data_IF_382083254942
#
_entry.id   IF_382083254942
#
_cell.length_a   1.000
_cell.length_b   1.000
_cell.length_c   1.000
_cell.angle_alpha   90.00
_cell.angle_beta   90.00
_cell.angle_gamma   90.00
#
_symmetry.space_group_name_H-M   'P 1'
#
loop_
_entity.id
_entity.type
_entity.pdbx_description
1 polymer ?
#
# COMPACT_ATOMS: atom_id res chain seq x y z
N UNK A 1 20.38 23.21 6.95
CA UNK A 1 20.18 25.02 7.26
C UNK A 1 19.95 25.13 8.99
N UNK A 2 20.59 26.21 9.32
CA UNK A 2 20.26 26.97 10.68
C UNK A 2 19.40 28.40 10.68
N UNK A 3 18.55 27.83 11.34
CA UNK A 3 17.10 29.01 11.57
C UNK A 3 17.64 28.96 12.89
N UNK A 4 17.34 29.87 13.82
CA UNK A 4 17.25 30.36 15.30
C UNK A 4 15.95 30.63 15.98
N UNK A 5 15.46 30.03 16.88
CA UNK A 5 13.76 30.20 16.91
C UNK A 5 13.09 31.31 16.91
N UNK A 6 13.26 32.53 17.68
CA UNK A 6 13.60 33.86 16.98
C UNK A 6 12.64 33.95 15.64
N UNK A 7 13.61 33.51 15.17
CA UNK A 7 12.94 33.45 13.71
C UNK A 7 11.40 33.19 13.37
N UNK A 8 11.15 32.20 13.83
CA UNK A 8 9.71 31.93 13.93
C UNK A 8 8.50 32.67 14.44
N UNK A 9 8.92 32.97 15.79
CA UNK A 9 8.05 34.44 16.27
C UNK A 9 7.87 35.24 16.06
N UNK A 10 7.55 35.42 14.41
CA UNK A 10 7.27 36.66 13.35
C UNK A 10 5.82 36.99 12.87
N UNK A 11 4.97 37.61 13.01
CA UNK A 11 3.99 38.48 12.36
C UNK A 11 2.58 37.51 12.57
N UNK A 12 2.38 36.66 11.89
CA UNK A 12 0.85 35.95 11.59
C UNK A 12 1.18 34.44 12.15
N UNK A 13 2.75 33.98 12.17
CA UNK A 13 3.01 32.80 12.55
C UNK A 13 2.84 32.14 13.94
N UNK A 14 2.85 32.98 14.54
CA UNK A 14 2.62 32.47 16.23
C UNK A 14 0.61 32.05 16.68
N UNK A 15 -0.10 32.95 15.86
CA UNK A 15 -1.53 32.47 15.57
C UNK A 15 -1.79 31.61 14.46
N UNK A 16 -0.98 31.22 13.65
CA UNK A 16 -1.43 29.85 12.85
C UNK A 16 -0.61 28.72 13.61
N UNK A 17 0.42 29.06 14.22
CA UNK A 17 1.11 27.90 14.87
C UNK A 17 0.00 27.44 16.11
N UNK A 18 -0.45 28.11 16.67
CA UNK A 18 -1.96 27.90 17.71
C UNK A 18 -3.11 27.05 17.42
N UNK A 19 -3.64 27.56 16.25
CA UNK A 19 -4.91 27.68 15.52
C UNK A 19 -4.71 26.70 14.40
N UNK A 20 -4.01 26.52 13.45
CA UNK A 20 -4.17 25.73 12.56
C UNK A 20 -3.68 24.39 12.48
N UNK A 21 -4.34 23.70 11.81
CA UNK A 21 -4.47 21.95 11.55
C UNK A 21 -2.96 21.37 11.39
N UNK A 22 -2.18 20.31 11.84
CA UNK A 22 -0.78 20.07 11.23
C UNK A 22 -0.70 20.06 9.72
N UNK A 23 -1.79 20.20 9.04
CA UNK A 23 -1.52 19.51 7.45
C UNK A 23 -1.34 21.02 6.68
N UNK A 24 -2.01 22.20 7.91
CA UNK A 24 -1.07 23.63 7.40
C UNK A 24 -0.60 23.87 7.44
N UNK A 25 0.37 23.40 8.94
CA UNK A 25 1.42 24.15 9.09
C UNK A 25 2.84 23.01 8.35
N UNK A 26 2.55 21.97 7.87
CA UNK A 26 3.04 21.49 7.16
C UNK A 26 3.06 22.28 5.32
N UNK A 27 1.87 22.28 4.78
CA UNK A 27 1.86 23.34 3.54
C UNK A 27 3.22 24.62 4.37
N UNK A 28 2.81 25.13 4.72
CA UNK A 28 3.80 26.10 5.35
C UNK A 28 5.13 25.92 5.10
N UNK A 29 5.52 24.34 5.70
CA UNK A 29 7.05 24.16 5.51
C UNK A 29 7.31 23.68 4.25
N UNK A 30 6.59 23.27 3.83
CA UNK A 30 6.67 23.41 2.18
C UNK A 30 6.71 24.25 1.09
N UNK A 31 6.38 25.74 1.26
CA UNK A 31 6.42 27.30 0.58
C UNK A 31 7.26 27.51 1.02
N UNK A 32 8.14 27.32 2.71
CA UNK A 32 9.06 27.74 2.72
C UNK A 32 10.22 27.13 2.04
N UNK A 33 10.32 26.33 1.62
CA UNK A 33 11.24 24.96 0.92
C UNK A 33 10.69 25.63 -0.65
N UNK A 34 10.24 25.82 -1.18
CA UNK A 34 9.73 25.82 -2.21
C UNK A 34 10.29 27.75 -2.37
N UNK A 35 9.94 28.60 -1.58
CA UNK A 35 10.68 29.95 -1.31
C UNK A 35 11.93 30.17 -1.61
N UNK A 36 12.51 29.19 -1.02
CA UNK A 36 14.08 28.98 -1.11
C UNK A 36 14.84 28.54 -2.71
N UNK A 37 13.68 27.55 -3.07
CA UNK A 37 14.97 26.87 -4.23
C UNK A 37 14.42 27.74 -5.34
N UNK A 38 13.22 28.46 -5.48
CA UNK A 38 12.98 29.45 -6.37
C UNK A 38 14.03 30.94 -5.65
N UNK A 39 14.33 31.41 -5.26
CA UNK A 39 15.27 32.26 -4.71
C UNK A 39 16.53 32.43 -5.22
N UNK A 40 17.12 33.61 -5.47
CA UNK A 40 18.26 34.04 -5.72
C UNK A 40 19.35 34.05 -5.10
N UNK A 41 20.92 33.26 -5.53
CA UNK A 41 21.96 33.28 -4.32
C UNK A 41 22.00 34.59 -3.41
N UNK A 42 21.99 33.93 -2.17
CA UNK A 42 22.18 35.03 -0.89
C UNK A 42 21.17 35.42 -0.20
N UNK A 43 19.84 34.63 -0.34
CA UNK A 43 18.48 35.17 0.13
C UNK A 43 18.58 34.39 1.79
N UNK A 44 18.09 34.94 2.49
CA UNK A 44 18.23 34.13 4.00
C UNK A 44 16.82 33.64 4.55
N UNK A 45 16.45 32.55 5.55
CA UNK A 45 15.39 32.10 5.57
C UNK A 45 14.44 32.88 6.19
N UNK A 46 14.45 34.29 6.44
CA UNK A 46 13.62 35.45 6.93
C UNK A 46 12.19 35.44 6.00
N UNK A 47 14.09 35.74 4.51
CA UNK A 47 12.94 36.36 3.39
C UNK A 47 11.87 35.07 2.78
N UNK A 48 12.52 33.73 2.90
CA UNK A 48 11.74 32.57 2.45
C UNK A 48 10.78 32.52 3.36
N UNK A 49 10.61 32.67 4.55
CA UNK A 49 9.54 32.52 5.62
C UNK A 49 8.37 33.61 5.18
N UNK A 50 8.79 34.98 5.29
CA UNK A 50 7.88 35.67 4.95
C UNK A 50 7.05 35.70 2.95
N UNK A 51 7.99 35.44 2.05
CA UNK A 51 7.76 34.73 1.28
C UNK A 51 6.08 33.94 1.50
N UNK A 52 6.67 32.74 1.84
CA UNK A 52 5.71 31.48 2.41
C UNK A 52 4.29 31.95 3.10
N UNK A 53 4.40 32.85 3.91
CA UNK A 53 3.35 33.15 5.18
C UNK A 53 3.01 34.36 3.78
N UNK A 54 2.87 35.22 3.54
CA UNK A 54 2.19 35.67 2.50
C UNK A 54 1.78 35.10 1.82
N UNK A 55 2.01 33.99 1.45
CA UNK A 55 1.72 33.24 -0.58
C UNK A 55 0.77 32.11 0.80
N UNK A 56 0.57 32.31 1.76
CA UNK A 56 -0.83 31.29 2.72
C UNK A 56 -1.49 31.99 3.17
N UNK A 57 -1.46 33.83 2.79
CA UNK A 57 -2.88 34.23 3.94
C UNK A 57 -2.88 34.96 2.70
N UNK A 58 -1.95 35.83 1.58
CA UNK A 58 -2.65 37.07 0.75
C UNK A 58 -3.84 36.38 -0.67
N UNK A 59 -3.53 35.16 -1.25
CA UNK A 59 -4.16 35.69 -2.29
C UNK A 59 -5.82 35.21 -2.64
N UNK A 60 -6.18 34.53 -1.80
CA UNK A 60 -7.67 34.50 -2.02
C UNK A 60 -8.43 35.36 -2.58
N UNK A 61 -8.35 37.30 -1.75
CA UNK A 61 -8.62 37.89 -2.35
C UNK A 61 -7.95 38.99 -3.34
N UNK A 62 -6.89 38.62 -3.43
CA UNK A 62 -6.31 39.09 -5.21
C UNK A 62 -6.54 38.06 -6.18
N UNK A 63 -6.82 36.93 -6.43
CA UNK A 63 -7.19 35.77 -7.14
C UNK A 63 -8.72 36.21 -7.73
N UNK A 64 -9.53 36.37 -6.34
CA UNK A 64 -10.94 37.13 -6.81
C UNK A 64 -10.96 38.65 -7.62
N UNK A 65 -9.89 39.02 -7.13
CA UNK A 65 -10.07 40.75 -8.29
C UNK A 65 -9.59 40.43 -9.27
N UNK A 66 -8.35 39.53 -9.79
CA UNK A 66 -8.07 39.34 -11.17
C UNK A 66 -9.13 38.48 -11.86
N UNK A 67 -9.63 37.12 -11.29
CA UNK A 67 -10.83 36.54 -12.03
C UNK A 67 -12.08 37.62 -12.07
N UNK A 68 -12.03 38.78 -11.63
CA UNK A 68 -13.48 39.03 -11.85
C UNK A 68 -12.77 40.68 -13.26
N UNK A 69 -11.48 40.51 -13.32
CA UNK A 69 -11.03 41.60 -14.88
C UNK A 69 -10.80 40.07 -15.71
N UNK A 70 -11.00 39.08 -15.50
CA UNK A 70 -10.52 37.74 -16.93
C UNK A 70 -12.01 37.39 -17.12
N UNK A 71 -12.95 38.15 -17.34
CA UNK A 71 -14.03 36.69 -17.28
C UNK A 71 -14.49 36.24 -18.87
N UNK A 72 -13.25 35.84 -19.60
CA UNK A 72 -13.71 35.56 -20.74
C UNK A 72 -13.64 33.57 -20.54
N UNK A 73 -14.24 32.93 -20.91
CA UNK A 73 -14.29 31.21 -21.11
C UNK A 73 -13.10 31.24 -20.98
N UNK A 74 -12.48 31.29 -22.56
CA UNK A 74 -10.92 30.79 -22.46
C UNK A 74 -10.14 31.19 -21.56
N UNK A 75 -10.05 32.67 -21.09
CA UNK A 75 -9.24 33.01 -20.15
C UNK A 75 -9.08 32.14 -18.87
N UNK A 76 -10.34 31.83 -18.10
CA UNK A 76 -10.64 30.91 -17.05
C UNK A 76 -10.32 29.84 -17.18
N UNK A 77 -10.67 29.41 -18.58
CA UNK A 77 -10.20 28.24 -18.82
C UNK A 77 -8.66 27.66 -18.64
N UNK A 78 -8.44 28.42 -19.09
CA UNK A 78 -6.93 28.88 -19.65
C UNK A 78 -6.00 28.95 -17.93
N UNK A 79 -6.89 29.68 -16.95
CA UNK A 79 -5.88 29.88 -15.41
C UNK A 79 -6.19 28.74 -14.74
N UNK A 80 -7.48 28.12 -14.53
CA UNK A 80 -7.70 26.96 -14.45
C UNK A 80 -6.90 25.56 -14.63
N UNK A 81 -6.86 25.41 -15.98
CA UNK A 81 -5.82 24.25 -16.11
C UNK A 81 -4.53 24.90 -16.17
N UNK A 82 -3.79 26.00 -16.28
CA UNK A 82 -2.47 25.85 -15.74
C UNK A 82 -2.33 25.79 -14.50
N UNK A 83 -3.22 26.47 -13.38
CA UNK A 83 -3.12 26.01 -12.10
C UNK A 83 -2.65 24.77 -11.83
N UNK A 84 -3.79 23.17 -12.19
CA UNK A 84 -3.81 22.42 -12.29
C UNK A 84 -2.74 21.59 -12.96
N UNK A 85 -1.85 22.18 -13.66
CA UNK A 85 -0.71 21.71 -14.55
C UNK A 85 0.04 22.25 -14.56
N UNK A 86 0.15 23.09 -13.48
CA UNK A 86 1.14 24.28 -12.95
C UNK A 86 2.79 23.27 -12.86
N UNK A 87 3.77 23.83 -13.50
CA UNK A 87 5.24 23.33 -14.00
C UNK A 87 4.93 22.47 -14.91
N UNK A 88 3.68 22.54 -15.80
CA UNK A 88 3.80 21.10 -17.03
C UNK A 88 4.20 21.90 -18.29
N UNK A 89 4.37 21.02 -19.40
CA UNK A 89 4.43 21.74 -20.75
C UNK A 89 3.38 22.88 -21.02
N UNK A 90 3.42 23.87 -21.89
CA UNK A 90 2.33 25.29 -22.55
C UNK A 90 1.28 24.39 -23.54
N UNK A 91 1.99 23.63 -24.46
CA UNK A 91 0.86 22.48 -25.09
C UNK A 91 -0.26 21.86 -24.28
N UNK A 92 0.54 21.17 -23.19
CA UNK A 92 -0.15 20.29 -22.65
C UNK A 92 -1.01 21.54 -21.60
N UNK A 93 -0.62 23.01 -21.43
CA UNK A 93 -1.76 23.80 -20.72
C UNK A 93 -2.98 23.83 -21.47
N UNK A 94 -2.26 24.56 -22.91
CA UNK A 94 -3.46 24.76 -23.54
C UNK A 94 -4.55 23.70 -23.84
N UNK A 95 -4.26 22.24 -23.94
CA UNK A 95 -4.69 21.41 -24.46
C UNK A 95 -5.57 20.99 -23.14
N UNK A 96 -5.34 20.94 -22.00
CA UNK A 96 -6.10 20.89 -20.65
C UNK A 96 -7.35 22.15 -20.74
N UNK A 97 -6.91 23.73 -20.95
CA UNK A 97 -7.86 24.27 -21.00
C UNK A 97 -8.63 24.25 -22.51
N UNK A 98 -8.43 23.68 -23.46
CA UNK A 98 -9.55 23.74 -24.63
C UNK A 98 -10.42 22.06 -24.15
N UNK A 99 -10.22 21.41 -23.79
CA UNK A 99 -10.75 19.74 -23.22
C UNK A 99 -11.56 20.47 -21.95
N UNK A 100 -11.23 21.30 -20.92
CA UNK A 100 -12.52 21.73 -20.06
C UNK A 100 -13.36 22.78 -20.81
N UNK A 101 -13.10 23.76 -21.84
CA UNK A 101 -14.30 24.07 -22.60
C UNK A 101 -15.07 23.32 -23.26
N UNK A 102 -14.59 21.72 -23.70
CA UNK A 102 -15.19 20.78 -24.35
C UNK A 102 -16.06 20.27 -23.21
N UNK A 103 -15.55 19.92 -22.19
CA UNK A 103 -16.32 19.18 -21.06
C UNK A 103 -17.43 20.04 -20.98
N UNK A 104 -17.52 21.32 -21.08
CA UNK A 104 -18.34 22.57 -20.18
C UNK A 104 -19.32 23.06 -21.56
N UNK A 105 -18.86 21.93 -22.64
CA UNK A 105 -20.00 22.63 -24.06
C UNK A 105 -19.32 23.97 -24.04
N UNK A 106 -19.04 24.72 -24.29
CA UNK A 106 -18.60 25.83 -24.91
C UNK A 106 -18.64 26.08 -25.90
N UNK A 107 -19.10 26.74 -26.97
CA UNK A 107 -18.98 26.65 -28.51
C UNK A 107 -17.19 27.02 -28.81
N UNK A 108 -16.93 26.53 -29.72
CA UNK A 108 -15.73 26.75 -30.64
C UNK A 108 -15.76 28.10 -30.80
N UNK A 109 -14.95 28.63 -30.72
CA UNK A 109 -14.46 30.10 -31.28
C UNK A 109 -13.93 29.98 -32.61
N UNK A 110 -14.91 30.79 -33.80
CA UNK A 110 -14.94 30.24 -35.23
C UNK A 110 -13.98 31.51 -35.70
N UNK A 111 -13.40 32.21 -35.21
CA UNK A 111 -11.91 32.96 -35.51
C UNK A 111 -11.12 32.24 -36.10
N UNK A 112 -10.73 32.17 -37.31
CA UNK A 112 -9.37 31.70 -37.87
C UNK A 112 -8.08 31.68 -36.74
N UNK A 113 -7.53 30.35 -36.30
CA UNK A 113 -5.95 30.00 -35.69
C UNK A 113 -5.32 31.46 -35.35
N UNK A 114 -5.00 31.57 -36.30
CA UNK A 114 -3.75 32.51 -36.67
C UNK A 114 -4.35 34.26 -36.61
N UNK A 115 -5.62 34.61 -36.32
CA UNK A 115 -6.02 35.62 -36.23
C UNK A 115 -6.26 35.75 -34.88
N UNK A 116 -6.11 34.71 -34.01
CA UNK A 116 -6.23 34.89 -32.20
C UNK A 116 -4.91 35.56 -31.79
N UNK A 117 -4.70 36.08 -30.35
CA UNK A 117 -3.79 36.14 -29.78
C UNK A 117 -2.34 35.16 -29.58
N UNK A 118 -1.27 35.28 -29.69
CA UNK A 118 -0.59 33.98 -29.42
C UNK A 118 -0.57 33.32 -28.07
N UNK A 119 -0.09 32.32 -27.82
CA UNK A 119 -0.12 31.56 -26.83
C UNK A 119 0.91 32.47 -25.73
N UNK A 120 2.32 32.82 -25.90
CA UNK A 120 2.89 33.91 -25.44
C UNK A 120 2.01 35.42 -24.53
N UNK A 121 1.25 35.82 -25.36
CA UNK A 121 0.49 36.86 -25.25
C UNK A 121 -0.38 36.57 -24.07
N UNK A 122 -1.47 35.43 -24.42
CA UNK A 122 -2.32 35.04 -23.36
C UNK A 122 -1.96 34.40 -22.15
N UNK A 123 -0.45 34.14 -22.22
CA UNK A 123 0.18 33.79 -20.95
C UNK A 123 0.66 35.02 -20.23
N UNK A 124 0.76 36.46 -21.12
CA UNK A 124 1.76 37.37 -20.08
C UNK A 124 0.24 38.27 -19.28
N UNK A 125 -0.76 37.81 -20.20
CA UNK A 125 -2.13 38.48 -19.92
C UNK A 125 -2.32 37.75 -18.50
N UNK A 126 -2.26 36.79 -18.35
CA UNK A 126 -2.55 36.01 -17.09
C UNK A 126 -1.44 35.79 -16.12
N UNK A 127 -0.44 36.47 -16.53
CA UNK A 127 0.49 36.77 -15.47
C UNK A 127 1.16 35.23 -15.35
N UNK A 128 1.69 34.13 -16.35
CA UNK A 128 1.72 33.06 -16.52
C UNK A 128 3.28 33.39 -17.14
N UNK A 129 4.47 32.49 -16.66
CA UNK A 129 5.60 32.95 -16.96
C UNK A 129 6.25 30.94 -18.26
N UNK A 130 6.45 31.14 -19.20
CA UNK A 130 7.05 29.83 -19.42
C UNK A 130 8.39 29.89 -19.47
N UNK A 131 8.79 29.11 -18.82
CA UNK A 131 10.61 28.96 -18.35
C UNK A 131 11.34 28.67 -19.80
N UNK A 132 12.63 28.31 -19.73
CA UNK A 132 13.42 28.41 -20.85
C UNK A 132 13.45 26.58 -21.03
N UNK A 133 12.77 25.87 -20.22
CA UNK A 133 12.08 24.34 -20.93
C UNK A 133 11.16 24.24 -21.62
N UNK A 134 10.47 25.28 -21.76
CA UNK A 134 8.85 25.39 -22.51
C UNK A 134 7.57 24.91 -20.91
N UNK A 135 8.33 24.91 -19.93
CA UNK A 135 7.13 24.58 -19.04
C UNK A 135 6.10 25.87 -18.41
N UNK A 136 5.15 25.66 -17.96
CA UNK A 136 3.83 27.65 -17.55
C UNK A 136 4.09 27.01 -16.32
N UNK A 137 4.25 28.08 -15.41
CA UNK A 137 4.44 28.72 -14.04
C UNK A 137 3.90 29.76 -14.02
N UNK A 138 2.63 30.20 -12.57
CA UNK A 138 2.47 31.42 -12.08
C UNK A 138 4.16 31.62 -11.63
N UNK A 139 4.14 33.48 -11.85
CA UNK A 139 5.06 33.96 -11.03
C UNK A 139 5.16 33.86 -9.54
N UNK A 140 3.83 34.05 -8.78
CA UNK A 140 3.85 33.97 -7.65
C UNK A 140 3.81 32.91 -7.18
N UNK A 141 4.45 32.99 -6.19
CA UNK A 141 5.01 31.73 -5.08
C UNK A 141 2.93 31.12 -4.36
N UNK A 142 2.39 29.90 -4.84
CA UNK A 142 1.30 29.62 -4.50
C UNK A 142 -0.08 30.11 -4.85
N UNK A 143 0.57 31.04 -5.88
CA UNK A 143 -0.73 32.03 -6.62
C UNK A 143 -1.88 30.55 -7.32
N UNK A 144 -0.91 29.90 -7.94
CA UNK A 144 -2.21 28.61 -8.72
C UNK A 144 -3.03 27.59 -7.51
N UNK A 145 -2.78 27.38 -6.57
CA UNK A 145 -3.25 26.56 -5.58
C UNK A 145 -4.61 28.25 -5.39
N UNK A 146 -4.18 28.65 -4.50
CA UNK A 146 -5.54 29.54 -4.96
C UNK A 146 -6.24 30.03 -5.68
N UNK A 147 -5.80 30.13 -7.18
CA UNK A 147 -6.73 30.11 -7.97
C UNK A 147 -7.51 28.62 -7.89
N UNK A 148 -6.79 27.51 -8.19
CA UNK A 148 -7.71 26.19 -7.98
C UNK A 148 -9.00 26.40 -6.64
N UNK A 149 -8.81 26.75 -5.42
CA UNK A 149 -9.43 26.82 -4.46
C UNK A 149 -10.56 27.85 -5.01
N UNK A 150 -10.10 29.17 -5.37
CA UNK A 150 -11.08 30.16 -6.38
C UNK A 150 -12.43 29.38 -6.88
N UNK A 151 -11.87 28.26 -8.06
CA UNK A 151 -12.88 27.81 -8.97
C UNK A 151 -13.66 26.73 -7.94
N UNK A 152 -12.80 25.81 -7.17
CA UNK A 152 -13.79 25.12 -6.29
C UNK A 152 -14.51 25.70 -5.38
N UNK A 153 -14.50 26.84 -4.94
CA UNK A 153 -15.42 27.82 -4.18
C UNK A 153 -16.50 27.77 -4.39
N UNK A 154 -16.16 28.67 -5.72
CA UNK A 154 -17.49 29.91 -6.54
C UNK A 154 -17.87 28.77 -7.39
N UNK A 155 -17.51 28.18 -7.83
CA UNK A 155 -18.47 27.13 -8.91
C UNK A 155 -18.90 25.78 -8.78
N UNK A 156 -19.98 25.61 -7.20
CA UNK A 156 -19.89 24.76 -7.07
C UNK A 156 -20.52 23.03 -7.95
N UNK A 157 -21.47 24.01 -8.73
CA UNK A 157 -22.49 23.42 -9.77
C UNK A 157 -21.29 22.94 -11.00
N UNK A 158 -20.24 22.98 -11.21
CA UNK A 158 -19.20 22.59 -12.05
C UNK A 158 -18.03 21.64 -11.49
N UNK A 159 -18.27 21.02 -10.23
CA UNK A 159 -17.02 20.78 -10.05
C UNK A 159 -17.63 19.12 -10.15
N UNK A 160 -18.69 18.67 -10.46
CA UNK A 160 -18.82 17.24 -11.10
C UNK A 160 -17.53 17.47 -12.47
N UNK A 161 -17.97 18.58 -13.26
CA UNK A 161 -17.77 18.54 -14.73
C UNK A 161 -16.02 18.97 -14.60
N UNK A 162 -15.58 19.25 -13.53
CA UNK A 162 -13.94 19.43 -13.04
C UNK A 162 -13.27 18.25 -12.95
N UNK A 163 -14.16 17.19 -12.09
CA UNK A 163 -14.07 15.69 -12.12
C UNK A 163 -13.37 15.21 -13.62
N UNK A 164 -14.37 15.05 -14.03
CA UNK A 164 -14.73 14.24 -15.78
C UNK A 164 -12.97 14.93 -16.62
N UNK A 165 -13.26 16.33 -16.76
CA UNK A 165 -12.49 16.93 -16.92
C UNK A 165 -11.25 16.41 -16.58
N UNK A 166 -10.87 16.44 -15.51
CA UNK A 166 -9.33 16.15 -14.49
C UNK A 166 -9.17 14.71 -15.57
N UNK A 167 -9.94 13.49 -15.42
CA UNK A 167 -10.23 12.29 -15.78
C UNK A 167 -9.50 12.28 -17.56
N UNK A 168 -10.21 13.39 -18.31
CA UNK A 168 -9.64 13.49 -19.37
C UNK A 168 -8.73 13.73 -19.78
N UNK A 169 -7.90 14.95 -18.85
CA UNK A 169 -6.11 15.42 -18.83
C UNK A 169 -5.61 14.06 -18.63
N UNK A 170 -5.93 13.36 -18.02
CA UNK A 170 -4.76 12.25 -17.86
C UNK A 170 -4.38 11.36 -18.72
N UNK A 171 -5.33 11.73 -19.59
CA UNK A 171 -4.74 10.72 -21.46
C UNK A 171 -4.11 12.24 -22.26
N UNK A 172 -3.51 13.18 -21.71
CA UNK A 172 -3.18 14.07 -22.81
C UNK A 172 -1.30 13.37 -22.50
N UNK A 173 -1.48 13.36 -24.07
CA UNK A 173 0.61 13.07 -24.86
C UNK A 173 1.44 13.97 -23.83
N UNK A 174 1.44 15.05 -23.37
CA UNK A 174 2.46 16.08 -22.91
C UNK A 174 2.44 15.55 -21.47
N UNK A 175 1.59 14.81 -20.73
CA UNK A 175 1.47 14.90 -19.15
C UNK A 175 2.61 13.40 -18.25
N UNK A 176 3.71 13.70 -18.42
CA UNK A 176 4.83 12.65 -17.78
C UNK A 176 4.23 11.86 -16.37
N UNK A 177 4.90 11.06 -16.02
CA UNK A 177 4.23 10.47 -15.10
C UNK A 177 4.53 11.58 -13.67
N UNK A 178 5.46 12.27 -13.90
CA UNK A 178 5.63 13.32 -12.51
C UNK A 178 4.38 14.34 -12.20
N UNK A 179 4.15 14.54 -13.67
CA UNK A 179 2.97 15.37 -14.16
C UNK A 179 1.77 14.79 -13.39
N UNK A 180 1.22 14.08 -14.05
CA UNK A 180 0.13 13.56 -13.71
C UNK A 180 0.00 12.82 -12.16
N UNK A 181 1.03 12.84 -11.10
CA UNK A 181 0.44 12.75 -9.90
C UNK A 181 0.65 13.64 -9.47
N UNK A 182 1.20 15.11 -10.23
CA UNK A 182 0.64 16.29 -9.31
C UNK A 182 -0.24 16.76 -9.50
N UNK A 183 -0.82 16.53 -10.78
CA UNK A 183 -2.41 16.46 -10.98
C UNK A 183 -3.29 15.85 -10.23
N UNK A 184 -2.89 14.76 -9.72
CA UNK A 184 -4.00 13.57 -9.25
C UNK A 184 -4.22 14.40 -7.60
N UNK A 185 -2.72 14.97 -7.07
CA UNK A 185 -2.46 15.37 -5.98
C UNK A 185 -3.56 16.99 -5.33
N UNK A 186 -3.26 17.52 -6.72
CA UNK A 186 -4.03 19.02 -6.95
C UNK A 186 -5.60 18.49 -6.85
N UNK A 187 -5.94 17.84 -7.52
CA UNK A 187 -7.44 17.61 -7.62
C UNK A 187 -7.49 16.53 -6.33
N UNK A 188 -6.75 15.75 -5.62
CA UNK A 188 -7.50 15.38 -4.74
C UNK A 188 -7.67 16.39 -3.14
N UNK A 189 -6.97 17.57 -3.13
CA UNK A 189 -6.79 18.46 -2.20
C UNK A 189 -8.25 18.89 -2.52
N UNK A 190 -8.69 19.28 -3.50
CA UNK A 190 -9.71 20.40 -4.04
C UNK A 190 -11.03 19.36 -3.43
N UNK A 191 -10.89 18.19 -3.88
CA UNK A 191 -11.94 17.18 -3.74
C UNK A 191 -12.32 16.89 -2.13
N UNK A 192 -10.73 16.82 -1.30
CA UNK A 192 -10.87 16.55 -0.01
C UNK A 192 -11.32 18.01 0.68
N UNK A 193 -10.67 19.04 0.51
CA UNK A 193 -11.16 20.08 1.07
C UNK A 193 -12.50 20.52 0.98
N UNK A 194 -13.39 20.55 -0.07
CA UNK A 194 -14.98 20.63 -0.70
C UNK A 194 -15.86 19.65 -0.50
N UNK A 195 -15.85 18.51 0.63
CA UNK A 195 -16.28 17.55 1.00
C UNK A 195 -17.02 16.79 0.11
N UNK A 196 -15.88 16.08 -1.07
CA UNK A 196 -16.00 15.64 -2.19
C UNK A 196 -15.35 14.47 -2.15
N UNK A 197 -15.17 13.37 -1.34
CA UNK A 197 -14.25 12.63 -1.76
C UNK A 197 -14.42 11.19 -2.88
N UNK A 198 -15.90 11.67 -2.42
CA UNK A 198 -16.27 10.52 -3.50
C UNK A 198 -16.47 10.79 -5.09
N UNK A 199 -15.85 11.66 -5.61
CA UNK A 199 -15.22 12.23 -6.93
C UNK A 199 -13.83 11.50 -7.16
N UNK A 200 -12.87 11.12 -5.84
CA UNK A 200 -11.74 10.64 -6.43
C UNK A 200 -12.28 9.23 -6.59
N UNK A 201 -13.05 8.51 -5.82
CA UNK A 201 -13.46 6.95 -5.77
C UNK A 201 -14.11 7.02 -7.21
N UNK A 202 -14.62 7.46 -8.07
CA UNK A 202 -14.88 8.00 -9.69
C UNK A 202 -14.16 7.46 -10.22
N UNK A 203 -12.84 8.70 -9.98
CA UNK A 203 -12.00 8.57 -11.16
C UNK A 203 -11.05 7.35 -10.40
N UNK A 204 -11.05 6.83 -9.71
CA UNK A 204 -10.24 5.28 -9.54
C UNK A 204 -10.68 4.33 -10.04
N UNK A 205 -12.28 4.43 -10.14
CA UNK A 205 -12.74 3.21 -10.78
C UNK A 205 -12.58 3.74 -12.29
N UNK A 206 -12.60 4.92 -12.75
CA UNK A 206 -12.38 5.12 -14.61
C UNK A 206 -11.22 4.45 -14.70
N UNK A 207 -9.82 5.03 -13.76
CA UNK A 207 -8.39 4.89 -14.00
C UNK A 207 -8.21 3.54 -14.23
N UNK A 208 -8.95 2.60 -13.48
CA UNK A 208 -8.55 1.12 -12.76
C UNK A 208 -9.63 0.41 -13.49
N UNK A 209 -10.53 0.67 -14.68
CA UNK A 209 -11.29 0.23 -15.80
C UNK A 209 -10.33 -0.52 -17.00
N UNK A 210 -11.07 -1.78 -17.43
CA UNK A 210 -10.44 -2.26 -18.56
C UNK A 210 -9.99 -1.47 -19.40
N UNK A 211 -10.78 -0.45 -19.88
CA UNK A 211 -10.83 0.29 -20.79
C UNK A 211 -9.43 1.13 -21.09
N UNK A 212 -8.31 1.42 -19.68
CA UNK A 212 -7.78 2.55 -19.37
C UNK A 212 -6.75 1.66 -19.72
N UNK A 213 -6.75 0.16 -19.82
CA UNK A 213 -5.71 -0.94 -20.18
C UNK A 213 -4.44 -1.14 -19.35
N UNK A 214 -4.62 -0.22 -17.90
CA UNK A 214 -3.62 -0.53 -16.78
C UNK A 214 -2.53 1.06 -16.93
N UNK A 215 -3.08 1.65 -17.83
CA UNK A 215 -2.00 3.13 -17.97
C UNK A 215 -2.00 3.77 -16.49
N UNK A 216 -3.12 3.69 -15.71
CA UNK A 216 -3.08 5.13 -14.62
C UNK A 216 -3.38 4.05 -13.43
N UNK A 217 -2.54 3.25 -12.97
CA UNK A 217 -2.18 2.20 -11.85
C UNK A 217 -1.65 3.09 -10.93
N UNK A 218 -0.90 3.43 -11.08
CA UNK A 218 0.24 4.65 -10.20
C UNK A 218 -1.02 6.08 -9.80
N UNK A 219 -1.36 6.52 -10.60
CA UNK A 219 -1.69 7.82 -10.53
C UNK A 219 -3.53 7.23 -9.61
N UNK A 220 -4.74 5.90 -9.65
CA UNK A 220 -5.15 5.34 -8.84
C UNK A 220 -4.41 4.96 -7.45
N UNK A 221 -3.25 4.62 -7.63
CA UNK A 221 -2.64 4.00 -6.05
C UNK A 221 -2.48 5.62 -5.46
N UNK A 222 -1.85 6.42 -6.20
CA UNK A 222 -1.64 7.87 -5.57
C UNK A 222 -2.77 8.65 -5.20
N UNK A 223 -3.85 8.45 -5.45
CA UNK A 223 -5.32 8.86 -5.60
C UNK A 223 -6.05 8.11 -4.25
N UNK A 224 -5.58 7.25 -4.01
CA UNK A 224 -5.98 6.42 -2.76
C UNK A 224 -5.23 6.57 -1.63
N UNK A 225 -4.12 6.52 -1.41
CA UNK A 225 -3.19 6.40 -0.88
C UNK A 225 -3.51 8.14 -0.03
N UNK A 226 -3.93 9.22 -0.92
CA UNK A 226 -3.83 10.31 -0.53
C UNK A 226 -5.69 10.45 0.42
N UNK A 227 -6.33 9.76 -0.23
CA UNK A 227 -7.72 10.00 0.40
C UNK A 227 -7.65 8.89 1.89
N UNK A 228 -6.59 8.06 1.64
CA UNK A 228 -6.20 7.00 3.11
C UNK A 228 -5.56 7.88 4.22
N UNK A 229 -4.37 8.59 3.83
CA UNK A 229 -3.69 9.70 4.76
C UNK A 229 -4.41 10.46 5.39
N UNK A 230 -5.62 11.38 4.51
CA UNK A 230 -6.41 11.99 4.93
C UNK A 230 -7.72 12.08 6.08
N UNK A 231 -7.17 13.01 7.37
CA UNK A 231 -7.72 12.85 8.76
C UNK A 231 -9.00 12.71 8.89
N UNK A 232 -10.24 13.39 8.06
CA UNK A 232 -11.43 13.89 8.41
C UNK A 232 -11.80 12.20 7.55
N UNK A 233 -11.51 12.36 6.23
CA UNK A 233 -12.21 10.64 5.68
C UNK A 233 -11.31 9.43 5.07
N UNK A 234 -10.34 9.62 5.86
CA UNK A 234 -9.37 8.60 5.67
C UNK A 234 -10.52 6.95 6.10
N UNK A 235 -10.75 6.94 7.13
CA UNK A 235 -11.93 5.87 7.42
C UNK A 235 -13.26 5.66 6.44
N UNK A 236 -13.86 6.76 5.59
CA UNK A 236 -14.88 6.41 4.36
C UNK A 236 -13.87 5.59 2.95
N UNK A 237 -12.68 6.20 2.94
CA UNK A 237 -11.70 5.41 1.83
C UNK A 237 -11.32 4.00 2.43
N UNK A 238 -10.70 3.24 3.53
CA UNK A 238 -10.90 2.35 4.13
C UNK A 238 -12.07 1.39 3.87
N UNK A 239 -13.30 2.14 4.18
CA UNK A 239 -14.67 1.52 3.81
C UNK A 239 -14.52 1.17 2.14
N UNK A 240 -14.60 2.21 1.38
CA UNK A 240 -14.67 1.73 -0.03
C UNK A 240 -13.74 1.10 -0.28
N UNK A 241 -12.24 0.23 0.05
CA UNK A 241 -11.32 -0.49 -0.58
C UNK A 241 -12.11 -1.66 0.35
N UNK A 242 -12.55 -1.65 1.44
CA UNK A 242 -13.49 -3.12 1.60
C UNK A 242 -14.52 -3.24 1.23
N UNK A 243 -15.14 -2.45 0.33
CA UNK A 243 -16.51 -2.52 -0.17
C UNK A 243 -15.81 -3.24 -1.49
N UNK A 244 -15.01 -2.61 -2.37
CA UNK A 244 -14.19 -3.04 -3.19
C UNK A 244 -13.80 -4.33 -3.16
N UNK A 245 -12.86 -4.69 -2.25
CA UNK A 245 -12.28 -6.24 -2.08
C UNK A 245 -13.62 -7.30 -2.02
N UNK A 246 -14.91 -6.94 -1.71
CA UNK A 246 -15.74 -7.92 -1.04
C UNK A 246 -16.67 -7.76 -2.48
N UNK A 247 -17.08 -6.78 -3.24
CA UNK A 247 -17.92 -6.89 -4.37
C UNK A 247 -17.47 -8.08 -5.56
N UNK A 248 -18.37 -8.65 -5.86
CA UNK A 248 -18.59 -9.54 -6.39
C UNK A 248 -17.96 -9.35 -7.87
N UNK A 249 -17.50 -8.62 -8.50
CA UNK A 249 -16.71 -8.70 -9.52
C UNK A 249 -15.78 -7.08 -9.11
N UNK A 250 -14.41 -7.50 -9.23
CA UNK A 250 -13.54 -6.09 -9.64
C UNK A 250 -12.75 -6.42 -10.93
N UNK A 251 -12.59 -5.05 -11.22
CA UNK A 251 -11.58 -5.19 -12.53
C UNK A 251 -9.93 -5.60 -12.24
N UNK A 252 -9.33 -6.37 -13.03
CA UNK A 252 -8.16 -6.51 -12.66
C UNK A 252 -6.97 -5.47 -12.24
N UNK A 253 -7.27 -4.48 -12.84
CA UNK A 253 -6.67 -3.34 -12.30
C UNK A 253 -6.56 -2.74 -11.35
N UNK A 254 -7.95 -2.49 -10.90
CA UNK A 254 -8.52 -2.03 -9.33
C UNK A 254 -7.98 -3.30 -8.13
N UNK A 255 -7.52 -4.33 -8.22
CA UNK A 255 -7.21 -5.45 -7.49
C UNK A 255 -5.44 -5.49 -7.24
N UNK A 256 -4.98 -4.76 -8.69
CA UNK A 256 -3.69 -4.73 -8.58
C UNK A 256 -3.08 -3.66 -7.40
N UNK A 257 -4.00 -2.25 -7.44
CA UNK A 257 -3.99 -1.10 -7.32
C UNK A 257 -4.24 -1.43 -5.51
N UNK A 258 -5.47 -1.94 -5.17
CA UNK A 258 -5.73 -2.20 -3.94
C UNK A 258 -4.91 -3.50 -3.01
N UNK A 259 -3.93 -4.48 -4.09
CA UNK A 259 -2.79 -4.97 -3.14
C UNK A 259 -1.86 -4.49 -2.97
N UNK A 260 -1.56 -3.09 -3.86
CA UNK A 260 -0.40 -1.98 -3.72
C UNK A 260 -0.47 -1.33 -2.32
N UNK A 261 -1.94 -1.02 -2.24
CA UNK A 261 -2.09 0.00 -1.77
C UNK A 261 -2.22 -0.64 0.05
N UNK A 262 -3.06 -1.44 0.20
CA UNK A 262 -3.36 -2.60 1.15
C UNK A 262 -1.81 -2.93 1.78
N UNK A 263 -0.52 -3.12 0.89
CA UNK A 263 0.32 -3.69 1.24
C UNK A 263 1.44 -2.33 1.83
N UNK A 264 1.29 -1.17 1.28
CA UNK A 264 2.62 0.00 1.13
C UNK A 264 1.67 0.89 2.67
N UNK A 265 0.60 1.28 2.24
CA UNK A 265 -0.01 2.44 2.92
C UNK A 265 -0.85 1.96 4.49
N UNK A 266 -1.96 0.90 4.11
CA UNK A 266 -2.83 0.35 5.31
C UNK A 266 -1.83 -0.46 5.93
N UNK A 267 -1.14 -1.32 5.54
CA UNK A 267 -0.31 -2.11 6.46
C UNK A 267 0.82 -1.46 7.65
N UNK A 268 0.86 -0.69 7.12
CA UNK A 268 1.96 0.45 8.33
C UNK A 268 0.89 0.81 9.00
N UNK A 269 -0.12 1.81 8.72
CA UNK A 269 -1.19 2.29 9.66
C UNK A 269 -2.15 1.92 10.27
N UNK A 270 -2.64 0.74 9.67
CA UNK A 270 -3.58 -0.09 9.94
C UNK A 270 -3.60 -1.73 9.45
N UNK A 271 -2.54 -1.97 9.91
CA UNK A 271 -2.23 -3.54 10.04
C UNK A 271 -3.63 -4.60 9.62
N UNK A 272 -4.04 -4.41 10.86
CA UNK A 272 -5.25 -5.23 10.81
C UNK A 272 -6.79 -5.40 10.18
N UNK A 273 -6.56 -4.19 9.18
CA UNK A 273 -7.72 -3.42 8.49
C UNK A 273 -6.63 -4.18 7.00
N UNK A 274 -5.56 -4.09 6.68
CA UNK A 274 -4.75 -4.34 5.77
C UNK A 274 -4.97 -6.22 5.36
N UNK A 275 -4.59 -6.73 6.58
CA UNK A 275 -4.86 -8.77 6.50
C UNK A 275 -6.09 -8.53 6.09
N UNK A 276 -7.12 -8.48 6.53
CA UNK A 276 -8.44 -8.91 6.05
C UNK A 276 -8.44 -8.53 4.61
N UNK A 277 -8.51 -7.21 3.36
CA UNK A 277 -8.41 -7.17 2.49
C UNK A 277 -7.50 -7.99 1.46
N UNK A 278 -6.14 -7.56 1.95
CA UNK A 278 -5.26 -8.75 1.33
C UNK A 278 -5.55 -10.43 1.35
N UNK A 279 -6.48 -10.71 2.25
CA UNK A 279 -7.13 -12.31 1.97
C UNK A 279 -7.88 -12.08 1.13
N UNK A 280 -9.33 -11.13 1.00
CA UNK A 280 -10.25 -11.69 0.58
C UNK A 280 -9.76 -11.36 -1.18
N UNK A 281 -8.20 -10.62 -1.48
CA UNK A 281 -7.65 -10.51 -3.22
C UNK A 281 -6.93 -11.84 -3.03
N UNK A 282 -6.39 -12.59 -1.90
CA UNK A 282 -5.48 -13.63 -2.46
C UNK A 282 -6.54 -14.90 -2.01
N UNK A 283 -7.63 -15.26 -1.78
CA UNK A 283 -8.78 -15.87 -2.26
C UNK A 283 -9.22 -16.07 -3.43
N UNK A 284 -9.15 -14.59 -3.87
CA UNK A 284 -10.46 -14.72 -4.94
C UNK A 284 -10.13 -15.26 -6.22
N UNK A 285 -10.69 -16.30 -6.53
CA UNK A 285 -10.37 -17.20 -8.11
C UNK A 285 -10.44 -16.40 -9.05
N UNK A 286 -11.79 -15.38 -9.09
CA UNK A 286 -11.61 -14.55 -10.55
C UNK A 286 -10.11 -13.70 -10.65
N UNK A 287 -9.72 -13.50 -10.11
CA UNK A 287 -8.40 -12.40 -9.82
C UNK A 287 -7.69 -13.12 -10.74
N UNK A 288 -6.96 -13.31 -11.72
CA UNK A 288 -5.80 -12.98 -12.46
C UNK A 288 -4.68 -13.95 -10.99
N UNK A 289 -4.01 -14.71 -11.86
CA UNK A 289 -3.20 -15.57 -10.78
C UNK A 289 -1.94 -14.70 -10.10
N UNK A 290 -1.52 -13.77 -11.39
CA UNK A 290 -0.60 -12.76 -10.50
C UNK A 290 -1.04 -11.80 -9.60
N UNK A 291 -2.20 -11.95 -9.98
CA UNK A 291 -2.67 -10.63 -8.70
C UNK A 291 -2.97 -11.45 -7.59
N UNK A 292 -3.74 -12.76 -7.30
CA UNK A 292 -3.86 -13.68 -6.59
C UNK A 292 -2.06 -14.19 -5.84
N UNK A 293 -1.30 -14.03 -6.75
CA UNK A 293 0.10 -14.51 -5.98
C UNK A 293 0.69 -13.07 -5.47
N UNK A 294 0.88 -11.82 -5.75
CA UNK A 294 1.32 -10.54 -5.37
C UNK A 294 0.25 -10.22 -3.71
N UNK A 295 -1.26 -10.62 -3.82
CA UNK A 295 -1.52 -10.46 -2.62
C UNK A 295 -1.55 -11.48 -1.67
N UNK A 296 -1.49 -12.54 -2.08
CA UNK A 296 -0.58 -13.89 -1.01
C UNK A 296 0.38 -13.42 -0.68
N UNK A 297 1.75 -13.00 -1.28
CA UNK A 297 2.91 -12.64 -0.91
C UNK A 297 2.72 -11.60 0.14
N UNK A 298 1.79 -10.52 0.01
CA UNK A 298 1.55 -9.71 0.63
C UNK A 298 0.69 -9.61 2.09
N UNK A 299 -0.30 -10.81 1.98
CA UNK A 299 -0.35 -11.08 2.93
C UNK A 299 0.10 -11.50 4.13
N UNK A 300 1.44 -12.56 3.79
CA UNK A 300 2.31 -13.48 4.19
C UNK A 300 3.08 -12.97 4.57
N UNK A 301 3.69 -11.46 4.20
CA UNK A 301 4.81 -10.91 4.93
C UNK A 301 4.13 -10.09 5.67
N UNK A 302 2.99 -9.91 6.10
CA UNK A 302 2.00 -8.93 7.18
C UNK A 302 1.91 -9.85 8.16
N UNK A 303 1.47 -11.40 8.07
CA UNK A 303 1.19 -12.11 8.66
C UNK A 303 2.70 -12.49 9.80
N UNK A 304 3.55 -12.54 9.08
CA UNK A 304 5.23 -13.60 9.28
C UNK A 304 5.80 -12.29 10.09
N UNK A 305 5.50 -11.06 9.90
CA UNK A 305 6.36 -10.10 10.71
C UNK A 305 5.60 -9.69 12.13
N UNK A 306 4.09 -10.39 12.11
CA UNK A 306 3.60 -10.05 13.27
C UNK A 306 2.72 -10.95 14.17
N UNK A 307 3.36 -11.07 15.31
CA UNK A 307 2.67 -12.74 16.19
C UNK A 307 1.05 -12.30 16.46
N UNK A 308 0.45 -10.97 16.55
CA UNK A 308 -1.00 -11.13 16.69
C UNK A 308 -1.67 -10.85 15.27
N UNK A 309 -0.89 -10.56 14.16
CA UNK A 309 -1.59 -10.69 12.60
C UNK A 309 -1.32 -12.70 12.28
N UNK A 310 -0.56 -12.90 12.79
CA UNK A 310 -0.48 -14.43 12.28
C UNK A 310 -1.46 -15.33 12.94
N UNK A 311 -1.66 -15.10 14.40
CA UNK A 311 -2.83 -15.83 15.00
C UNK A 311 -3.96 -15.40 14.76
N UNK A 312 -4.22 -13.80 14.16
CA UNK A 312 -5.32 -13.68 13.59
C UNK A 312 -5.62 -14.07 12.12
N UNK A 313 -4.87 -14.41 11.02
CA UNK A 313 -4.73 -15.32 9.82
C UNK A 313 -4.76 -16.55 10.18
N UNK A 314 -4.80 -16.91 10.87
CA UNK A 314 -4.94 -18.91 10.87
C UNK A 314 -6.41 -18.65 11.42
N UNK A 315 -6.88 -18.56 12.53
CA UNK A 315 -8.34 -18.43 12.49
C UNK A 315 -9.22 -17.86 11.90
N UNK A 316 -9.19 -16.89 11.00
CA UNK A 316 -9.66 -16.39 9.68
C UNK A 316 -9.79 -17.63 8.43
N UNK A 317 -8.62 -18.58 8.65
CA UNK A 317 -8.96 -19.34 7.46
C UNK A 317 -8.90 -20.64 8.01
N UNK A 318 -8.64 -21.08 9.27
CA UNK A 318 -9.13 -22.28 9.49
C UNK A 318 -10.76 -22.79 9.05
N UNK A 319 -11.82 -21.51 9.15
CA UNK A 319 -13.41 -21.80 8.58
C UNK A 319 -13.50 -22.24 7.27
N UNK A 320 -12.59 -21.87 6.47
CA UNK A 320 -12.15 -22.03 4.86
C UNK A 320 -11.49 -22.69 4.58
N UNK A 321 -10.82 -23.60 5.43
CA UNK A 321 -9.67 -24.64 5.42
C UNK A 321 -10.48 -26.01 4.57
N UNK A 322 -11.18 -25.73 3.48
CA UNK A 322 -11.47 -26.55 2.33
C UNK A 322 -10.76 -26.71 1.54
N UNK A 323 -10.60 -27.97 0.44
CA UNK A 323 -9.36 -28.16 -0.66
C UNK A 323 -9.67 -27.22 -1.69
N UNK A 324 -11.26 -26.18 -1.49
CA UNK A 324 -11.43 -26.03 -2.84
C UNK A 324 -11.14 -24.40 -2.78
N UNK A 325 -11.05 -23.77 -1.55
CA UNK A 325 -11.06 -22.68 -0.97
C UNK A 325 -9.63 -22.04 -1.50
N UNK A 326 -8.83 -22.53 -1.62
CA UNK A 326 -7.14 -22.17 -1.42
C UNK A 326 -6.49 -21.64 -0.25
N UNK A 327 -7.44 -21.30 1.07
CA UNK A 327 -7.07 -21.55 2.33
C UNK A 327 -5.80 -22.38 2.87
N UNK A 328 -5.72 -23.47 2.56
CA UNK A 328 -4.94 -24.20 2.97
C UNK A 328 -3.84 -24.10 1.73
N UNK A 329 -3.08 -23.58 1.08
CA UNK A 329 -2.19 -23.34 0.17
C UNK A 329 -1.38 -21.98 1.08
N UNK A 330 -2.42 -21.05 1.62
CA UNK A 330 -2.21 -19.63 2.56
C UNK A 330 -1.79 -20.15 3.41
N UNK A 331 -2.20 -21.28 4.36
CA UNK A 331 -1.98 -21.83 5.41
C UNK A 331 -0.44 -22.67 5.53
N UNK A 332 -0.38 -23.46 4.22
CA UNK A 332 1.17 -24.40 4.29
C UNK A 332 2.29 -23.12 4.08
N UNK A 333 1.85 -21.91 3.28
CA UNK A 333 2.92 -21.06 2.99
C UNK A 333 3.46 -20.34 4.27
N UNK A 334 1.99 -19.82 5.30
CA UNK A 334 2.27 -19.18 6.27
C UNK A 334 3.32 -20.29 7.08
N UNK A 335 3.16 -21.75 6.69
CA UNK A 335 4.22 -22.24 8.11
C UNK A 335 5.44 -22.75 7.69
N UNK A 336 6.12 -21.17 6.44
CA UNK A 336 7.12 -21.89 5.94
C UNK A 336 8.31 -21.03 7.64
N UNK A 337 9.53 -21.96 7.85
CA UNK A 337 10.50 -21.61 8.29
C UNK A 337 11.08 -20.23 7.57
N UNK A 338 11.81 -20.38 6.43
CA UNK A 338 12.73 -19.36 6.16
C UNK A 338 12.35 -17.65 5.65
N UNK A 339 11.35 -18.18 5.62
CA UNK A 339 10.18 -16.30 6.25
C UNK A 339 9.73 -15.94 6.89
N UNK A 340 9.50 -16.50 8.35
CA UNK A 340 9.36 -16.09 9.41
C UNK A 340 10.54 -15.61 10.31
N UNK A 341 9.49 -13.71 10.62
CA UNK A 341 10.21 -13.00 11.44
C UNK A 341 9.90 -12.85 12.67
N UNK A 342 9.07 -13.70 13.04
CA UNK A 342 8.51 -13.12 15.02
C UNK A 342 8.39 -14.98 14.82
N UNK A 343 8.60 -15.11 16.48
CA UNK A 343 8.18 -16.64 17.07
C UNK A 343 6.53 -17.06 17.15
N UNK A 344 6.24 -18.00 16.29
CA UNK A 344 5.04 -17.97 16.08
C UNK A 344 3.69 -18.11 17.39
N UNK A 345 2.92 -17.97 17.11
CA UNK A 345 1.42 -18.14 18.53
C UNK A 345 1.64 -19.75 18.41
N UNK A 346 2.14 -20.56 18.86
CA UNK A 346 2.13 -22.09 19.05
C UNK A 346 0.89 -22.73 19.16
N UNK A 347 -0.30 -21.99 20.07
CA UNK A 347 -1.65 -22.53 19.47
C UNK A 347 -2.01 -22.19 18.13
N UNK A 348 -2.12 -21.45 17.55
CA UNK A 348 -2.56 -20.85 16.19
C UNK A 348 -1.69 -21.66 15.57
N UNK A 349 0.11 -21.78 15.67
CA UNK A 349 0.51 -22.83 14.46
C UNK A 349 0.34 -23.99 14.58
N UNK A 350 0.04 -24.94 15.89
CA UNK A 350 -0.64 -26.41 16.24
C UNK A 350 -1.70 -26.79 15.18
N UNK A 351 -3.30 -25.21 15.69
CA UNK A 351 -4.08 -25.58 14.48
C UNK A 351 -3.98 -25.30 12.96
N UNK A 352 -3.22 -24.31 12.32
CA UNK A 352 -2.87 -24.51 11.48
C UNK A 352 -2.06 -25.46 10.80
N UNK A 353 -1.23 -26.18 11.28
CA UNK A 353 -0.17 -28.16 10.99
C UNK A 353 -1.64 -28.78 10.77
N UNK A 354 -2.63 -28.45 12.18
CA UNK A 354 -3.55 -29.85 11.87
C UNK A 354 -4.48 -29.42 10.55
N UNK A 355 -4.89 -28.08 10.33
CA UNK A 355 -5.60 -28.11 9.36
C UNK A 355 -5.09 -28.66 7.67
N UNK A 356 -3.56 -28.08 7.90
CA UNK A 356 -3.02 -28.64 6.50
C UNK A 356 -2.78 -30.08 6.52
N UNK A 357 -1.80 -30.90 7.39
CA UNK A 357 -2.41 -32.46 7.51
C UNK A 357 -3.45 -33.00 6.94
N UNK A 358 -4.68 -32.98 7.56
CA UNK A 358 -6.05 -32.90 7.56
C UNK A 358 -6.56 -32.72 6.18
N UNK A 359 -6.19 -31.79 5.25
CA UNK A 359 -6.71 -31.58 4.39
C UNK A 359 -5.99 -31.33 3.02
N UNK A 360 -4.68 -31.61 3.46
CA UNK A 360 -3.42 -31.57 1.95
C UNK A 360 -2.74 -33.31 2.48
N UNK A 361 -2.33 -34.24 1.19
CA UNK A 361 -1.72 -35.00 0.84
C UNK A 361 -0.52 -34.75 1.50
N UNK A 362 0.08 -36.00 2.20
CA UNK A 362 1.58 -36.01 2.68
C UNK A 362 3.15 -35.11 1.71
N UNK A 363 2.80 -35.73 0.53
CA UNK A 363 4.06 -35.12 -0.10
C UNK A 363 3.79 -33.18 -0.64
N UNK A 364 2.80 -32.72 -0.32
CA UNK A 364 2.56 -31.00 -0.17
C UNK A 364 2.95 -30.88 1.03
N UNK A 365 3.13 -31.31 2.09
CA UNK A 365 3.26 -30.33 3.20
C UNK A 365 4.84 -31.18 4.26
N UNK A 366 5.02 -32.38 3.65
CA UNK A 366 6.32 -33.10 3.90
C UNK A 366 7.75 -32.00 4.22
N UNK A 367 7.63 -31.18 2.68
CA UNK A 367 8.83 -30.49 2.29
C UNK A 367 8.71 -29.41 3.34
N UNK A 368 7.83 -28.84 4.00
CA UNK A 368 7.84 -27.91 5.01
C UNK A 368 8.26 -28.69 6.35
N UNK A 369 7.81 -29.58 6.55
CA UNK A 369 8.38 -30.48 7.52
C UNK A 369 9.82 -30.01 7.85
N UNK A 370 10.22 -30.61 6.55
CA UNK A 370 12.06 -31.22 6.54
C UNK A 370 12.58 -29.78 6.86
N UNK A 371 12.08 -28.58 6.29
CA UNK A 371 12.29 -27.17 6.22
C UNK A 371 12.89 -26.74 8.00
N UNK A 372 11.58 -27.24 8.71
CA UNK A 372 11.68 -27.49 10.15
C UNK A 372 12.57 -28.11 11.04
N UNK A 373 12.85 -29.32 10.56
CA UNK A 373 14.16 -29.84 10.86
C UNK A 373 15.40 -29.39 10.62
N UNK A 374 15.22 -29.20 9.54
CA UNK A 374 16.84 -28.29 9.11
C UNK A 374 16.86 -27.04 9.59
N UNK A 375 15.68 -26.20 9.89
CA UNK A 375 16.16 -25.47 11.17
C UNK A 375 16.18 -25.35 12.40
N UNK A 376 15.47 -26.94 13.03
CA UNK A 376 16.28 -27.29 14.36
C UNK A 376 17.74 -27.54 14.20
N UNK A 377 17.88 -27.81 13.25
CA UNK A 377 19.51 -28.44 13.35
C UNK A 377 20.38 -27.11 13.59
N UNK A 378 20.28 -26.42 12.40
CA UNK A 378 20.87 -25.17 12.47
C UNK A 378 20.57 -24.11 14.01
N UNK A 379 19.78 -23.93 14.58
CA UNK A 379 19.48 -23.69 15.99
C UNK A 379 18.75 -22.68 15.43
N UNK A 380 18.12 -22.00 14.25
CA UNK A 380 17.45 -21.35 14.01
C UNK A 380 15.81 -21.08 14.54
N UNK A 381 15.41 -22.75 14.65
CA UNK A 381 14.04 -22.60 15.45
C UNK A 381 14.70 -23.66 16.69
N UNK A 382 13.32 -23.23 17.73
CA UNK A 382 13.41 -24.26 18.87
C UNK A 382 12.68 -25.44 19.05
N UNK A 383 12.85 -26.20 20.12
CA UNK A 383 12.34 -27.49 20.04
C UNK A 383 11.00 -27.70 20.41
N UNK A 384 10.24 -26.25 20.47
CA UNK A 384 8.69 -26.42 20.61
C UNK A 384 7.77 -26.85 19.50
N UNK A 385 9.23 -26.75 18.36
CA UNK A 385 7.90 -27.07 16.94
C UNK A 385 7.99 -28.51 16.55
N UNK A 386 8.85 -29.34 17.28
CA UNK A 386 8.35 -30.87 17.40
C UNK A 386 7.24 -31.25 18.25
N UNK A 387 7.05 -30.67 18.68
CA UNK A 387 5.60 -30.59 20.12
C UNK A 387 4.31 -30.01 19.54
N UNK A 388 4.83 -29.02 18.66
CA UNK A 388 3.90 -28.59 17.81
C UNK A 388 3.11 -29.47 16.60
N UNK A 389 4.54 -30.04 16.16
CA UNK A 389 3.98 -31.31 14.69
C UNK A 389 3.12 -32.76 15.34
N UNK A 390 3.69 -32.87 16.29
CA UNK A 390 3.20 -34.15 17.22
C UNK A 390 1.68 -33.89 17.80
N UNK A 391 1.47 -32.37 18.13
CA UNK A 391 0.60 -32.03 18.75
C UNK A 391 -0.63 -31.96 17.64
N UNK A 392 -0.36 -31.69 16.59
CA UNK A 392 -0.86 -31.44 14.93
C UNK A 392 -1.81 -32.53 14.88
N UNK A 393 -1.33 -33.54 14.43
CA UNK A 393 -1.15 -34.82 14.39
C UNK A 393 -1.84 -35.92 15.37
N UNK A 394 -1.79 -35.56 16.44
CA UNK A 394 -1.79 -36.35 17.83
C UNK A 394 -3.44 -37.24 17.50
N UNK A 395 -3.57 -38.34 17.82
CA UNK A 395 -4.90 -39.10 17.77
C UNK A 395 -5.06 -39.53 16.07
N UNK A 396 -4.43 -39.34 15.21
CA UNK A 396 -4.38 -39.82 13.84
C UNK A 396 -3.23 -40.73 13.27
N UNK A 397 -3.07 -41.75 13.44
CA UNK A 397 -2.27 -42.91 13.45
C UNK A 397 -1.58 -42.90 11.98
N UNK A 398 -2.30 -42.37 10.94
CA UNK A 398 -1.91 -42.51 9.67
C UNK A 398 -0.80 -41.07 9.82
N UNK A 399 -1.60 -39.78 9.90
CA UNK A 399 -0.51 -38.69 9.84
C UNK A 399 1.09 -38.98 10.94
N UNK A 400 1.12 -39.65 12.11
CA UNK A 400 1.73 -39.55 12.92
C UNK A 400 2.68 -40.80 12.26
N UNK A 401 3.11 -41.89 11.71
CA UNK A 401 3.51 -42.50 10.42
C UNK A 401 3.74 -41.57 9.35
N UNK A 402 3.50 -40.84 8.80
CA UNK A 402 3.72 -39.84 7.46
C UNK A 402 4.62 -38.98 8.48
N UNK A 403 4.84 -38.37 9.32
CA UNK A 403 5.75 -37.42 10.19
C UNK A 403 6.72 -38.68 10.28
N UNK A 404 6.66 -39.63 10.85
CA UNK A 404 8.15 -40.46 11.25
C UNK A 404 8.87 -40.66 9.86
N UNK A 405 7.81 -41.29 8.35
CA UNK A 405 8.66 -41.22 7.32
C UNK A 405 9.08 -40.15 7.03
N UNK A 406 8.43 -38.96 7.03
CA UNK A 406 8.80 -37.86 6.23
C UNK A 406 10.46 -37.56 6.93
N UNK A 407 10.24 -38.02 8.57
CA UNK A 407 11.83 -37.36 9.76
C UNK A 407 12.78 -38.46 8.75
N UNK A 408 12.38 -39.63 8.76
CA UNK A 408 13.54 -40.40 8.59
C UNK A 408 14.17 -40.35 7.39
N UNK A 409 12.96 -39.86 5.94
CA UNK A 409 13.67 -39.61 4.46
C UNK A 409 14.31 -38.55 5.06
N UNK A 410 14.15 -37.20 5.81
CA UNK A 410 15.15 -35.92 5.76
C UNK A 410 16.40 -36.75 6.17
N UNK A 411 16.42 -37.37 7.28
CA UNK A 411 17.54 -37.87 8.16
C UNK A 411 18.67 -38.54 7.46
N UNK A 412 18.00 -39.01 6.04
CA UNK A 412 18.92 -40.32 5.36
C UNK A 412 19.06 -38.59 3.67
N UNK A 413 18.24 -38.20 3.19
CA UNK A 413 18.87 -37.08 2.44
C UNK A 413 19.79 -36.45 2.69
N UNK A 414 20.54 -36.07 1.81
CA UNK A 414 21.89 -36.13 1.48
C UNK A 414 21.95 -34.36 0.78
N UNK A 415 22.43 -33.24 1.26
CA UNK A 415 21.63 -31.91 0.84
C UNK A 415 22.65 -31.58 -0.06
N UNK A 416 21.86 -30.79 -1.38
CA UNK A 416 22.26 -31.19 -2.78
C UNK A 416 23.19 -30.20 -2.86
N UNK A 417 23.65 -29.28 -1.93
CA UNK A 417 24.96 -28.55 -1.94
C UNK A 417 26.35 -28.56 -0.67
N UNK A 418 26.57 -29.68 -0.66
CA UNK A 418 26.98 -30.50 0.43
C UNK A 418 29.08 -30.40 0.21
N UNK A 419 29.61 -29.43 0.87
CA UNK A 419 31.40 -29.71 0.74
C UNK A 419 31.31 -31.18 1.79
N UNK A 420 32.59 -31.83 1.12
CA UNK A 420 33.05 -32.74 1.85
C UNK A 420 33.00 -32.88 3.54
N UNK A 421 33.38 -31.75 4.29
CA UNK A 421 33.52 -31.54 5.37
C UNK A 421 32.70 -31.90 6.58
N UNK A 422 31.19 -31.91 6.10
CA UNK A 422 30.41 -31.54 7.18
C UNK A 422 30.04 -33.11 8.12
N UNK A 423 30.72 -34.51 9.02
CA UNK A 423 29.61 -35.40 9.60
C UNK A 423 29.36 -34.81 10.63
N UNK A 424 29.81 -33.84 11.37
CA UNK A 424 28.80 -32.89 12.58
C UNK A 424 27.54 -32.92 11.80
N UNK A 425 26.89 -32.08 10.83
CA UNK A 425 25.85 -31.89 10.39
C UNK A 425 25.05 -33.37 10.20
N UNK A 426 25.58 -34.42 9.56
CA UNK A 426 24.73 -35.34 9.56
C UNK A 426 24.33 -35.85 10.52
N UNK A 427 25.46 -35.73 11.75
CA UNK A 427 25.17 -36.50 13.26
C UNK A 427 24.31 -35.72 14.24
N UNK A 428 24.42 -34.40 13.68
CA UNK A 428 22.74 -33.32 14.29
C UNK A 428 21.74 -34.06 13.18
N UNK A 429 21.86 -34.17 12.22
CA UNK A 429 20.27 -34.35 12.03
C UNK A 429 19.91 -35.98 12.17
N UNK A 430 20.77 -36.72 12.61
CA UNK A 430 20.41 -38.12 12.73
C UNK A 430 19.58 -38.03 14.49
N UNK A 431 20.58 -37.37 15.53
CA UNK A 431 20.12 -36.58 16.79
C UNK A 431 18.56 -35.84 16.95
N UNK A 432 18.30 -34.96 16.28
CA UNK A 432 17.16 -34.39 15.73
C UNK A 432 15.80 -35.61 15.17
N UNK A 433 16.77 -36.64 14.50
CA UNK A 433 15.66 -37.53 13.92
C UNK A 433 14.91 -38.44 14.76
N UNK A 434 15.99 -39.37 15.75
CA UNK A 434 15.84 -40.37 16.47
C UNK A 434 14.95 -39.66 17.84
N UNK A 435 15.29 -38.28 18.18
CA UNK A 435 14.51 -37.97 19.29
C UNK A 435 13.17 -37.75 18.57
N UNK A 436 12.89 -36.95 17.08
CA UNK A 436 11.30 -36.88 16.93
C UNK A 436 10.11 -38.25 16.67
N UNK A 437 10.95 -38.87 16.41
CA UNK A 437 10.67 -40.71 15.85
C UNK A 437 10.38 -41.24 17.13
N UNK A 438 11.28 -41.19 18.90
CA UNK A 438 11.01 -41.44 19.71
C UNK A 438 9.95 -40.30 20.50
N UNK A 439 9.87 -39.84 20.00
CA UNK A 439 8.29 -38.22 20.60
C UNK A 439 6.97 -39.21 20.08
N UNK A 440 7.45 -39.79 18.35
CA UNK A 440 5.97 -40.16 17.80
C UNK A 440 5.67 -41.70 18.03
N UNK A 441 6.76 -42.29 18.12
CA UNK A 441 6.75 -43.95 19.11
C UNK A 441 5.79 -43.93 20.60
N UNK A 442 5.89 -43.09 21.21
CA UNK A 442 5.31 -42.60 22.54
C UNK A 442 4.22 -42.14 22.43
N UNK A 443 3.56 -41.35 21.37
CA UNK A 443 2.11 -40.91 21.31
C UNK A 443 1.51 -42.09 20.33
N UNK A 444 1.79 -42.46 19.58
CA UNK A 444 1.57 -44.08 19.27
C UNK A 444 0.99 -45.37 19.75
N UNK A 445 1.55 -44.92 21.49
CA UNK A 445 1.77 -45.81 22.40
C UNK A 445 2.64 -47.42 22.42
N UNK A 446 3.44 -47.29 21.57
CA UNK A 446 4.32 -48.08 20.69
C UNK A 446 6.03 -48.36 22.43
N UNK A 447 6.03 -47.44 23.33
CA UNK A 447 7.15 -47.43 24.03
C UNK A 447 6.49 -47.46 25.80
N UNK A 448 5.54 -47.95 25.56
CA UNK A 448 5.43 -48.18 27.16
C UNK A 448 4.57 -49.15 27.93
N UNK A 449 5.87 -50.49 28.21
CA UNK A 449 5.44 -51.43 28.81
C UNK A 449 7.16 -52.08 29.28
N UNK A 450 8.02 -51.57 29.88
CA UNK A 450 8.91 -52.17 30.16
C UNK A 450 8.75 -52.68 31.59
N UNK A 451 8.10 -53.87 31.64
CA UNK A 451 8.13 -54.47 32.80
C UNK A 451 8.84 -54.68 34.33
N UNK A 452 8.66 -54.15 35.36
CA UNK A 452 9.16 -54.47 36.74
C UNK A 452 8.57 -55.88 36.69
N UNK A 453 9.38 -56.72 36.53
CA UNK A 453 9.33 -57.66 37.03
C UNK A 453 11.15 -58.48 36.73
N UNK A 454 11.37 -58.71 37.88
CA UNK A 454 12.54 -59.13 38.35
C UNK A 454 13.12 -58.49 39.33
N UNK A 455 13.03 -58.86 40.67
CA UNK A 455 14.00 -59.43 41.65
C UNK A 455 12.68 -59.12 43.11
N UNK A 456 12.31 -60.52 43.45
CA UNK A 456 13.10 -60.72 45.40
C UNK A 456 12.56 -62.17 45.38
N UNK A 457 12.78 -63.14 45.09
CA UNK A 457 12.98 -64.32 45.89
C UNK A 457 14.61 -64.20 46.20
N UNK A 458 14.80 -64.11 47.47
CA UNK A 458 14.85 -65.44 48.20
C UNK A 458 15.30 -64.74 49.59
N UNK A 459 14.57 -64.65 50.89
CA UNK A 459 15.49 -65.28 52.70
C UNK A 459 14.15 -65.68 53.36
N UNK A 460 13.93 -67.31 53.31
CA UNK A 460 13.78 -67.43 54.68
C UNK A 460 15.13 -67.59 55.42
N UNK A 461 14.91 -67.41 57.01
CA UNK A 461 14.53 -67.66 57.87
C UNK A 461 15.67 -68.29 58.84
N UNK A 462 15.17 -68.56 59.77
CA UNK A 462 15.10 -68.00 60.98
C UNK A 462 15.75 -67.20 62.17
#
# INVERSE_FOLDING_TARGET
>A
MRFAYEQLDHGDLPHLFETAPLRELDRLAGLVVQARDRAACGTNFEHWRDEAVAAATNWSQQVAGDLRQHRGAEERALLLAASMTNGGPADTVLSAAHSLLGVLGHPQDETPRLARAGLGERFEELSLAREDDGRVRFLRLAYDDAVRQHFWENFPDLRADFRDWVGECMELPGLGAEDRARLVARFAEQALRTDRPDDLHLLIGKWTDSSAGGRLRAEAAAALELGLSHERYGSRFRSHVYQWVTTARIATDLARVLTVVCRQVMAVTHPEQALVRLRHLALRQENSEDVRAAARSALLELARGNRRLYGRLVHRLLPRARPADGGLEILLALLDPAELRVHPPWQAFVLAWRAVMAGKQARAWSPSVQRWLAALTLRQAGEEVLNALLLAAYGDRDLLNQLYVTTCDWAESEPADMPEGLRAQRDDRMRTADRFCREIDLAQGVGGLASVSGARETREGP
#
